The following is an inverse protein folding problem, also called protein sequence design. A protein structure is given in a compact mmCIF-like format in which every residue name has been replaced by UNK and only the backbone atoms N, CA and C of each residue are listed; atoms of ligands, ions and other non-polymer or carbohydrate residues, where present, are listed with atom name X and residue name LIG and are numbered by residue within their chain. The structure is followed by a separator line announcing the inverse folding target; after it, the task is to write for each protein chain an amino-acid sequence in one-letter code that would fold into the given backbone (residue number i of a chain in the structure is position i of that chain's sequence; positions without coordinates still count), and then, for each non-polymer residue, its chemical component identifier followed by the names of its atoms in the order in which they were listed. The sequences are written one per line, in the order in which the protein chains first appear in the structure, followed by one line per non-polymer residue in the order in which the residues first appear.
data_IF_570621614922
#
_entry.id   IF_570621614922
#
_cell.length_a   1.000
_cell.length_b   1.000
_cell.length_c   1.000
_cell.angle_alpha   90.00
_cell.angle_beta   90.00
_cell.angle_gamma   90.00
#
_symmetry.space_group_name_H-M   'P 1'
#
loop_
_entity.id
_entity.type
_entity.pdbx_description
1 polymer ?
#
# COMPACT_ATOMS: atom_id res chain seq x y z
N UNK A 1 -5.12 6.37 23.87
CA UNK A 1 -4.62 7.12 22.60
C UNK A 1 -3.92 5.75 22.06
N UNK A 2 -4.22 5.08 21.19
CA UNK A 2 -3.93 3.88 20.59
C UNK A 2 -3.72 4.65 18.91
N UNK A 3 -2.66 4.94 18.68
CA UNK A 3 -2.87 5.47 16.27
C UNK A 3 -3.03 4.25 16.11
N UNK A 4 -3.48 4.26 14.81
CA UNK A 4 -2.78 3.75 13.51
C UNK A 4 -3.90 2.29 14.29
N UNK A 5 -4.66 1.19 14.55
CA UNK A 5 -5.62 0.16 13.51
C UNK A 5 -5.92 0.77 12.47
N UNK A 6 -5.03 0.82 11.61
CA UNK A 6 -5.74 0.47 10.58
C UNK A 6 -6.45 -0.72 9.80
N UNK A 7 -7.59 -0.97 8.77
CA UNK A 7 -8.05 -2.02 8.36
C UNK A 7 -7.41 -2.92 8.38
N UNK A 8 -7.97 -4.21 9.13
CA UNK A 8 -7.44 -5.42 9.58
C UNK A 8 -7.57 -6.21 8.51
N UNK A 9 -6.63 -5.73 7.17
CA UNK A 9 -6.31 -6.91 6.75
C UNK A 9 -4.79 -7.66 6.73
N UNK A 10 -4.58 -8.34 6.64
CA UNK A 10 -3.23 -9.11 6.73
C UNK A 10 -2.66 -9.05 5.52
N UNK A 11 -1.00 -7.92 6.63
CA UNK A 11 0.00 -7.61 5.69
C UNK A 11 0.29 -9.17 4.64
N UNK A 12 0.75 -8.80 3.43
CA UNK A 12 1.72 -10.28 2.58
C UNK A 12 2.93 -9.99 3.07
N UNK A 13 2.96 -11.96 3.47
CA UNK A 13 4.61 -12.07 3.71
C UNK A 13 5.19 -11.84 2.58
N UNK A 14 6.55 -12.12 3.36
CA UNK A 14 7.93 -11.75 2.22
C UNK A 14 7.83 -12.30 1.41
N UNK A 15 7.90 -13.85 1.24
CA UNK A 15 7.03 -15.34 0.21
C UNK A 15 5.92 -15.29 -0.74
N UNK A 16 5.13 -14.38 -0.18
CA UNK A 16 4.30 -14.30 -0.71
C UNK A 16 4.02 -13.25 -2.14
N UNK A 17 5.15 -12.12 -1.42
CA UNK A 17 5.66 -10.94 -2.17
C UNK A 17 6.55 -11.33 -3.42
N UNK A 18 7.18 -12.34 -3.00
CA UNK A 18 8.56 -12.78 -3.93
C UNK A 18 7.49 -14.14 -5.54
N UNK A 19 6.69 -14.64 -4.62
CA UNK A 19 5.75 -15.46 -4.93
C UNK A 19 5.02 -14.57 -6.50
N UNK A 20 4.01 -13.80 -5.65
CA UNK A 20 3.71 -13.01 -6.41
C UNK A 20 4.71 -12.17 -7.61
N UNK A 21 5.86 -12.20 -7.41
CA UNK A 21 6.94 -11.21 -8.43
C UNK A 21 6.76 -10.30 -7.94
N UNK A 22 6.41 -9.08 -7.25
CA UNK A 22 6.10 -7.87 -6.99
C UNK A 22 7.50 -7.26 -6.89
N UNK A 23 7.71 -6.24 -7.95
CA UNK A 23 9.21 -5.87 -7.82
C UNK A 23 9.40 -4.61 -6.94
N UNK A 24 10.33 -4.77 -6.19
CA UNK A 24 10.85 -4.09 -5.04
C UNK A 24 10.70 -2.95 -4.35
N UNK A 25 9.79 -2.08 -5.23
CA UNK A 25 9.33 -0.62 -4.84
C UNK A 25 8.21 -0.84 -4.47
N UNK A 26 6.98 -2.08 -4.89
CA UNK A 26 5.74 -2.09 -4.63
C UNK A 26 5.42 -3.32 -3.61
N UNK A 27 6.96 -3.54 -2.58
CA UNK A 27 6.39 -4.97 -1.46
C UNK A 27 6.93 -3.67 0.01
N UNK A 28 5.46 -3.51 -0.11
CA UNK A 28 5.19 -1.98 0.57
C UNK A 28 4.36 -2.95 1.44
N UNK A 29 3.90 -1.75 2.79
CA UNK A 29 2.86 -2.54 3.94
C UNK A 29 1.42 -2.25 2.67
N UNK A 30 0.83 -2.08 1.67
CA UNK A 30 -0.16 -2.24 0.91
C UNK A 30 0.00 -3.61 -0.80
N UNK A 31 1.07 -3.79 0.04
CA UNK A 31 1.54 -5.26 -1.32
C UNK A 31 0.30 -6.73 -1.27
N UNK A 32 0.02 -6.50 -0.13
CA UNK A 32 -1.66 -7.50 0.18
C UNK A 32 -2.86 -7.09 -0.52
N UNK A 33 -2.98 -5.81 -1.13
CA UNK A 33 -3.96 -5.25 -2.13
C UNK A 33 -3.59 -5.35 -3.28
N UNK A 34 -2.14 -5.05 -3.68
CA UNK A 34 -1.56 -5.43 -5.20
C UNK A 34 -1.82 -6.89 -5.55
N UNK A 35 -1.07 -8.28 -4.98
CA UNK A 35 -1.25 -9.21 -5.23
C UNK A 35 -2.76 -9.00 -5.99
N UNK A 36 -4.11 -9.35 -5.31
CA UNK A 36 -5.29 -9.61 -6.18
C UNK A 36 -5.78 -8.55 -7.68
N UNK A 37 -5.29 -7.77 -6.93
CA UNK A 37 -5.37 -6.54 -8.16
C UNK A 37 -5.04 -7.15 -9.29
N UNK A 38 -3.74 -7.29 -9.22
CA UNK A 38 -2.52 -8.23 -10.39
C UNK A 38 -3.51 -9.01 -10.94
N UNK A 39 -3.59 -10.05 -10.19
CA UNK A 39 -4.66 -11.41 -10.41
C UNK A 39 -5.70 -10.96 -11.30
N UNK A 40 -6.84 -9.89 -10.38
CA UNK A 40 -7.70 -9.86 -11.55
C UNK A 40 -7.54 -9.20 -12.69
N UNK A 41 -6.64 -8.40 -13.08
CA UNK A 41 -5.92 -7.87 -13.79
C UNK A 41 -5.67 -8.39 -15.07
N UNK A 42 -4.96 -9.47 -14.59
CA UNK A 42 -4.49 -10.36 -15.45
C UNK A 42 -5.89 -11.47 -16.12
N UNK A 43 -6.01 -11.90 -15.50
CA UNK A 43 -7.77 -12.89 -15.82
C UNK A 43 -8.65 -11.47 -16.07
N UNK A 44 -9.04 -10.61 -16.31
CA UNK A 44 -9.45 -9.58 -17.17
C UNK A 44 -9.21 -8.88 -18.26
N UNK A 45 -7.81 -9.46 -18.77
CA UNK A 45 -7.08 -8.63 -19.70
C UNK A 45 -7.08 -7.14 -19.62
N UNK A 46 -6.80 -6.30 -18.26
CA UNK A 46 -6.07 -5.15 -18.08
C UNK A 46 -7.85 -4.34 -18.25
N UNK A 47 -8.71 -5.00 -18.60
CA UNK A 47 -10.60 -3.90 -18.82
C UNK A 47 -10.38 -2.93 -17.53
N UNK A 48 -10.63 -1.65 -17.78
CA UNK A 48 -9.94 -0.38 -17.13
C UNK A 48 -11.43 -0.49 -16.05
N UNK A 49 -12.49 -1.43 -16.34
CA UNK A 49 -13.90 -0.93 -15.67
C UNK A 49 -14.23 -2.55 -15.02
N UNK A 50 -13.32 -3.84 -14.61
CA UNK A 50 -13.61 -4.79 -13.86
C UNK A 50 -13.04 -4.92 -12.57
N UNK A 51 -11.86 -3.86 -12.77
CA UNK A 51 -11.24 -4.62 -10.91
C UNK A 51 -11.15 -3.01 -10.19
N UNK A 52 -12.10 -2.01 -10.52
CA UNK A 52 -12.30 -0.73 -10.13
C UNK A 52 -11.95 -0.58 -8.22
N UNK A 53 -12.78 -1.75 -7.48
CA UNK A 53 -12.86 -1.81 -6.21
C UNK A 53 -11.45 -2.16 -5.58
N UNK A 54 -10.72 -2.84 -6.21
CA UNK A 54 -8.97 -3.83 -5.65
C UNK A 54 -8.67 -2.31 -6.50
N UNK A 55 -8.46 -1.66 -6.92
CA UNK A 55 -7.77 -0.60 -7.52
C UNK A 55 -7.83 0.46 -6.58
N UNK A 56 -9.02 0.74 -6.18
CA UNK A 56 -9.45 2.28 -5.49
C UNK A 56 -9.39 1.33 -4.59
N UNK A 57 -9.13 0.19 -3.85
CA UNK A 57 -8.42 0.09 -2.36
C UNK A 57 -7.01 -0.12 -1.99
N UNK A 58 -6.53 -0.43 -3.13
CA UNK A 58 -5.28 -0.78 -3.16
C UNK A 58 -4.63 1.39 -3.30
N UNK A 59 -5.11 1.99 -4.17
CA UNK A 59 -5.26 3.17 -4.34
C UNK A 59 -5.23 3.92 -2.64
N UNK A 60 -6.22 3.71 -2.23
CA UNK A 60 -6.44 4.53 -0.89
C UNK A 60 -5.24 4.16 0.18
N UNK A 61 -4.77 2.66 0.45
CA UNK A 61 -4.02 2.16 1.05
C UNK A 61 -2.58 3.18 0.71
N UNK A 62 -2.46 3.17 -0.68
CA UNK A 62 -0.96 4.13 -0.94
C UNK A 62 -1.20 5.29 -0.07
N UNK A 63 -2.52 6.05 -0.45
CA UNK A 63 -2.56 7.39 -0.42
C UNK A 63 -2.76 7.70 1.47
N UNK A 64 -3.06 6.84 2.22
CA UNK A 64 -2.95 6.89 3.72
C UNK A 64 -1.78 6.78 4.00
N UNK A 65 -0.89 5.52 3.50
CA UNK A 65 0.43 5.81 3.89
C UNK A 65 1.32 6.83 3.65
N UNK A 66 1.23 7.26 2.70
CA UNK A 66 1.69 9.13 1.95
C UNK A 66 2.17 10.02 2.97
N UNK A 67 0.40 10.18 3.53
CA UNK A 67 -0.05 11.06 4.68
C UNK A 67 0.78 10.53 6.11
N UNK A 68 1.18 9.33 6.32
CA UNK A 68 2.08 9.24 7.43
C UNK A 68 3.43 9.31 7.07
N UNK A 69 3.84 9.30 6.25
CA UNK A 69 5.57 9.85 5.69
C UNK A 69 5.52 10.90 5.76
N UNK A 70 4.49 11.75 4.84
CA UNK A 70 4.10 13.47 5.01
C UNK A 70 4.22 13.93 6.78
N UNK A 71 3.58 13.43 7.40
CA UNK A 71 3.54 13.54 8.85
C UNK A 71 4.87 13.58 9.60
N UNK A 72 5.58 12.38 9.57
CA UNK A 72 6.89 11.76 9.65
C UNK A 72 8.03 12.39 9.28
N UNK A 73 7.71 13.41 7.97
CA UNK A 73 8.83 14.41 7.47
C UNK A 73 8.41 15.60 8.11
N UNK A 74 7.14 15.78 8.70
CA UNK A 74 7.24 17.40 9.31
C UNK A 74 7.83 17.66 10.55
N UNK A 75 7.42 16.37 11.09
CA UNK A 75 7.87 15.85 12.48
C UNK A 75 9.77 16.07 12.83
N UNK A 76 10.23 15.25 11.78
CA UNK A 76 11.56 15.26 11.69
C UNK A 76 12.15 17.20 11.29
N UNK A 77 11.31 17.76 10.63
CA UNK A 77 11.71 19.26 10.13
C UNK A 77 11.74 20.14 10.97
N UNK A 78 10.77 19.69 12.11
CA UNK A 78 10.45 20.72 13.15
C UNK A 78 11.38 20.28 14.50
N UNK A 79 12.14 19.23 14.69
CA UNK A 79 12.63 18.35 15.43
C UNK A 79 14.30 18.57 14.93
N UNK A 80 14.88 18.65 13.56
CA UNK A 80 15.76 19.77 13.00
C UNK A 80 16.12 21.38 13.17
N UNK A 81 15.23 22.55 13.68
CA UNK A 81 15.08 23.47 13.97
C UNK A 81 14.94 23.51 15.29
N UNK A 82 15.47 22.87 16.50
CA UNK A 82 15.64 22.95 17.60
C UNK A 82 16.76 22.55 17.91
N UNK A 83 17.43 21.94 17.22
CA UNK A 83 19.21 21.82 17.14
C UNK A 83 20.08 22.95 16.67
#
# INVERSE_FOLDING_TARGET
MTGATEIGVAKATREEMSEAKLPLAYRDSCANLLIPLNRCRFETYYLPWKCETERHSYEKCQYLEFKKRVAKMDELREAAKNN
#
